data_IF_019301243285
#
_entry.id   IF_019301243285
#
_cell.length_a   1.000
_cell.length_b   1.000
_cell.length_c   1.000
_cell.angle_alpha   90.00
_cell.angle_beta   90.00
_cell.angle_gamma   90.00
#
_symmetry.space_group_name_H-M   'P 1'
#
loop_
_entity.id
_entity.type
_entity.pdbx_description
1 polymer ?
#
# COMPACT_ATOMS: atom_id res chain seq x y z
N UNK A 1 -30.11 26.94 -97.80
CA UNK A 1 -29.93 25.64 -96.67
C UNK A 1 -28.66 25.80 -96.33
N UNK A 2 -28.45 26.47 -95.13
CA UNK A 2 -27.49 26.59 -94.47
C UNK A 2 -27.06 25.04 -93.19
N UNK A 3 -25.66 24.97 -93.54
CA UNK A 3 -25.07 24.20 -91.97
C UNK A 3 -23.48 24.18 -92.45
N UNK A 4 -23.10 25.23 -91.42
CA UNK A 4 -21.14 25.30 -91.56
C UNK A 4 -20.77 24.13 -91.15
N UNK A 5 -19.48 23.95 -90.95
CA UNK A 5 -18.42 23.24 -90.20
C UNK A 5 -18.34 23.76 -89.18
N UNK A 6 -18.19 23.17 -87.65
CA UNK A 6 -17.48 23.55 -87.08
C UNK A 6 -16.82 22.30 -86.08
N UNK A 7 -15.15 22.18 -86.13
CA UNK A 7 -14.60 21.41 -85.25
C UNK A 7 -14.39 21.78 -83.75
N UNK A 8 -14.46 20.66 -83.03
CA UNK A 8 -13.83 21.15 -81.33
C UNK A 8 -13.43 19.94 -81.04
N UNK A 9 -11.97 19.91 -79.94
CA UNK A 9 -10.93 19.68 -79.59
C UNK A 9 -10.61 17.95 -79.40
N UNK A 10 -9.74 17.19 -79.28
CA UNK A 10 -8.49 16.61 -78.73
C UNK A 10 -8.93 16.45 -76.80
N UNK A 11 -9.38 15.44 -76.67
CA UNK A 11 -9.51 15.53 -74.88
C UNK A 11 -8.49 14.03 -75.15
N UNK A 12 -7.27 14.28 -74.37
CA UNK A 12 -6.47 13.11 -73.65
C UNK A 12 -6.49 12.93 -72.73
N UNK A 13 -7.35 11.50 -72.74
CA UNK A 13 -7.17 10.87 -71.59
C UNK A 13 -5.78 10.47 -70.46
N UNK A 14 -5.69 10.86 -69.87
CA UNK A 14 -4.90 10.60 -68.07
C UNK A 14 -5.29 8.88 -67.53
N UNK A 15 -4.34 8.18 -67.83
CA UNK A 15 -4.96 6.98 -66.67
C UNK A 15 -4.57 6.93 -65.31
N UNK A 16 -5.67 7.86 -64.35
CA UNK A 16 -5.55 7.80 -63.34
C UNK A 16 -5.30 6.97 -62.48
N UNK A 17 -3.81 6.52 -62.21
CA UNK A 17 -3.39 5.52 -61.08
C UNK A 17 -3.67 5.54 -59.73
N UNK A 18 -4.57 4.60 -59.91
CA UNK A 18 -5.29 4.41 -57.88
C UNK A 18 -4.39 3.44 -57.19
N UNK A 19 -3.74 4.76 -56.88
CA UNK A 19 -3.13 4.16 -55.56
C UNK A 19 -3.42 3.68 -54.21
N UNK A 20 -3.94 2.51 -54.38
CA UNK A 20 -4.74 1.78 -52.74
C UNK A 20 -3.51 1.81 -52.23
N UNK A 21 -4.01 2.42 -50.76
CA UNK A 21 -2.78 3.01 -49.91
C UNK A 21 -3.77 1.62 -49.13
N UNK A 22 -2.78 1.20 -48.60
CA UNK A 22 -2.51 -0.32 -47.56
C UNK A 22 -3.00 0.60 -46.55
N UNK A 23 -4.36 0.48 -45.76
CA UNK A 23 -4.72 1.43 -44.68
C UNK A 23 -3.84 -0.17 -43.57
N UNK A 24 -3.03 0.54 -42.80
CA UNK A 24 -2.26 0.22 -41.96
C UNK A 24 -2.91 -0.08 -40.75
N UNK A 25 -3.96 -1.03 -40.38
CA UNK A 25 -4.67 -0.75 -38.90
C UNK A 25 -3.21 -0.94 -37.44
N UNK A 26 -2.54 -0.11 -37.48
CA UNK A 26 -2.44 -0.47 -35.94
C UNK A 26 -3.19 -0.57 -34.88
N UNK A 27 -3.22 -2.12 -34.55
CA UNK A 27 -3.57 -2.49 -33.62
C UNK A 27 -3.06 -1.84 -32.03
N UNK A 28 -3.34 -0.89 -31.52
CA UNK A 28 -3.07 -0.41 -30.20
C UNK A 28 -3.43 -1.64 -29.40
N UNK A 29 -2.19 -2.16 -28.74
CA UNK A 29 -2.26 -2.62 -27.79
C UNK A 29 -2.03 -1.52 -26.59
N UNK A 30 -3.18 -1.33 -26.14
CA UNK A 30 -3.65 -0.99 -24.70
C UNK A 30 -3.04 -1.79 -23.70
N UNK A 31 -1.93 -1.66 -23.42
CA UNK A 31 -1.17 -2.67 -22.13
C UNK A 31 -1.50 -2.52 -20.78
N UNK A 32 -1.21 -3.40 -20.46
CA UNK A 32 -2.47 -3.63 -19.10
C UNK A 32 -1.84 -3.05 -17.61
N UNK A 33 -1.41 -1.99 -17.98
CA UNK A 33 -1.29 -1.22 -17.14
C UNK A 33 -2.09 -0.57 -15.86
N UNK A 34 -3.41 0.01 -16.45
CA UNK A 34 -4.39 0.45 -15.73
C UNK A 34 -4.79 -0.71 -15.37
N UNK A 35 -5.44 -1.58 -15.52
CA UNK A 35 -5.70 -2.87 -14.86
C UNK A 35 -5.09 -3.10 -13.88
N UNK A 36 -3.72 -2.99 -13.31
CA UNK A 36 -2.97 -3.55 -12.17
C UNK A 36 -3.51 -2.29 -11.12
N UNK A 37 -3.42 -0.96 -11.90
CA UNK A 37 -3.10 -0.10 -10.64
C UNK A 37 -4.35 0.05 -9.78
N UNK A 38 -5.38 0.08 -10.61
CA UNK A 38 -6.90 0.28 -9.60
C UNK A 38 -6.76 -1.13 -8.77
N UNK A 39 -6.72 -2.41 -8.98
CA UNK A 39 -6.30 -3.60 -8.43
C UNK A 39 -5.50 -2.93 -6.95
N UNK A 40 -4.56 -2.26 -7.16
CA UNK A 40 -3.95 -2.12 -6.05
C UNK A 40 -4.82 -1.03 -5.55
N UNK A 41 -4.80 0.20 -5.51
CA UNK A 41 -5.53 0.90 -4.52
C UNK A 41 -6.56 0.08 -3.97
N UNK A 42 -7.23 -0.38 -4.90
CA UNK A 42 -8.71 -1.65 -3.94
C UNK A 42 -8.03 -2.86 -3.30
N UNK A 43 -6.77 -2.55 -3.14
CA UNK A 43 -5.95 -3.95 -2.39
C UNK A 43 -5.59 -3.36 -0.97
N UNK A 44 -4.99 -2.22 -0.94
CA UNK A 44 -4.64 -1.02 0.08
C UNK A 44 -6.62 -0.79 0.63
N UNK A 45 -7.28 -0.91 0.35
CA UNK A 45 -8.53 -0.41 1.35
C UNK A 45 -9.19 -1.57 2.07
N UNK A 46 -8.60 -2.91 1.65
CA UNK A 46 -9.13 -3.90 2.40
C UNK A 46 -8.08 -3.89 3.67
N UNK A 47 -6.98 -2.99 4.00
CA UNK A 47 -6.33 -2.48 5.01
C UNK A 47 -7.29 -2.09 6.30
N UNK A 48 -8.55 -1.31 5.91
CA UNK A 48 -9.74 -0.63 6.80
C UNK A 48 -10.75 -1.33 7.11
N UNK A 49 -11.14 -1.17 8.24
CA UNK A 49 -12.06 -2.09 9.10
C UNK A 49 -12.21 -2.70 10.23
N UNK A 50 -12.88 -3.36 10.69
CA UNK A 50 -12.26 -3.66 12.09
C UNK A 50 -11.86 -5.56 12.18
N UNK A 51 -10.99 -5.37 13.33
CA UNK A 51 -10.14 -6.58 12.91
C UNK A 51 -9.77 -6.71 14.25
N UNK A 52 -9.66 -8.08 14.17
CA UNK A 52 -9.13 -8.79 15.73
C UNK A 52 -7.68 -9.05 15.49
N UNK A 53 -6.75 -8.78 16.39
CA UNK A 53 -5.44 -8.29 16.32
C UNK A 53 -4.23 -9.10 17.13
N UNK A 54 -3.93 -9.92 16.86
CA UNK A 54 -2.72 -10.18 17.38
C UNK A 54 -1.26 -10.23 16.88
N UNK A 55 -0.23 -10.25 17.84
CA UNK A 55 0.99 -9.56 17.87
C UNK A 55 1.99 -10.85 18.25
N UNK A 56 2.76 -11.12 17.52
CA UNK A 56 4.40 -12.26 17.87
C UNK A 56 5.27 -11.70 17.62
N UNK A 57 6.40 -11.57 18.67
CA UNK A 57 7.15 -11.03 18.20
C UNK A 57 8.17 -11.51 18.19
N UNK A 58 9.60 -12.17 18.21
CA UNK A 58 10.73 -12.70 18.60
C UNK A 58 12.02 -12.09 18.32
N UNK A 59 12.84 -12.07 19.49
CA UNK A 59 14.14 -11.14 19.63
C UNK A 59 15.32 -12.22 20.02
N UNK A 60 16.50 -12.65 19.35
CA UNK A 60 17.30 -13.47 19.11
C UNK A 60 16.98 -14.43 20.03
N UNK A 61 15.67 -15.28 19.13
CA UNK A 61 14.97 -16.44 19.70
C UNK A 61 14.20 -16.64 20.70
N UNK A 62 13.95 -15.08 21.38
CA UNK A 62 13.14 -15.05 22.76
C UNK A 62 11.81 -14.55 21.91
N UNK A 63 10.81 -15.29 22.35
CA UNK A 63 9.35 -15.13 22.10
C UNK A 63 9.29 -13.62 23.18
N UNK A 64 8.11 -12.21 22.60
CA UNK A 64 7.99 -11.24 23.96
C UNK A 64 6.84 -12.16 24.19
N UNK A 65 6.26 -12.30 25.24
CA UNK A 65 5.62 -13.06 26.15
C UNK A 65 3.74 -12.31 25.83
N UNK A 66 3.85 -11.49 25.11
CA UNK A 66 2.48 -10.51 24.89
C UNK A 66 1.85 -10.64 24.09
N UNK A 67 0.59 -10.53 23.93
CA UNK A 67 -0.59 -10.24 22.90
C UNK A 67 -1.26 -11.42 22.35
N UNK A 68 -1.49 -12.58 22.78
CA UNK A 68 -2.42 -12.72 22.58
C UNK A 68 -3.59 -12.10 23.12
N UNK A 69 -3.54 -11.61 24.48
CA UNK A 69 -4.82 -11.01 25.57
C UNK A 69 -4.54 -10.06 25.90
N UNK A 70 -5.15 -8.68 26.33
CA UNK A 70 -4.47 -7.43 26.61
C UNK A 70 -4.98 -7.29 28.07
N UNK A 71 -4.60 -7.72 29.33
CA UNK A 71 -5.42 -7.97 30.64
C UNK A 71 -6.52 -9.00 30.16
N UNK A 72 -6.10 -9.70 30.00
CA UNK A 72 -7.22 -10.94 29.56
C UNK A 72 -8.00 -11.12 28.60
N UNK A 73 -8.20 -9.75 27.99
CA UNK A 73 -9.37 -9.50 26.48
C UNK A 73 -8.57 -9.64 25.47
N UNK A 74 -9.22 -9.41 24.59
CA UNK A 74 -8.93 -9.59 22.91
C UNK A 74 -8.37 -8.40 22.81
N UNK A 75 -7.89 -7.50 21.90
CA UNK A 75 -7.09 -6.81 21.12
C UNK A 75 -8.04 -6.84 19.98
N UNK A 76 -8.91 -5.06 19.57
CA UNK A 76 -9.28 -4.81 17.99
C UNK A 76 -8.72 -3.83 17.69
N UNK A 77 -8.59 -3.67 16.40
CA UNK A 77 -8.25 -2.36 15.78
C UNK A 77 -9.76 -1.78 14.81
N UNK A 78 -10.15 -0.56 15.40
CA UNK A 78 -11.12 0.12 14.10
C UNK A 78 -10.11 0.72 13.02
N UNK A 79 -10.25 0.18 11.81
CA UNK A 79 -8.95 1.16 10.95
C UNK A 79 -10.25 2.17 10.37
N UNK A 80 -10.02 3.22 10.03
CA UNK A 80 -10.68 4.20 9.58
C UNK A 80 -9.69 4.84 8.15
N UNK A 81 -10.38 4.76 7.10
CA UNK A 81 -9.65 5.29 6.11
C UNK A 81 -10.68 6.58 5.67
N UNK A 82 -9.43 7.61 5.13
CA UNK A 82 -9.81 8.68 4.11
C UNK A 82 -9.24 8.67 2.99
N UNK A 83 -9.90 8.75 1.81
CA UNK A 83 -9.50 8.52 0.41
C UNK A 83 -9.49 10.05 -0.20
N UNK A 84 -8.55 10.24 -1.26
CA UNK A 84 -8.30 11.31 -2.17
C UNK A 84 -7.92 10.40 -3.40
N UNK A 85 -7.94 11.26 -4.58
CA UNK A 85 -7.26 10.82 -5.77
C UNK A 85 -6.27 9.79 -5.91
N UNK A 86 -5.03 10.31 -5.38
CA UNK A 86 -3.43 9.86 -5.11
C UNK A 86 -3.00 9.16 -3.61
N UNK A 87 -4.13 9.36 -2.68
CA UNK A 87 -3.53 8.93 -1.25
C UNK A 87 -4.60 8.05 -0.63
N UNK A 88 -3.76 7.84 0.44
CA UNK A 88 -5.15 6.71 1.07
C UNK A 88 -4.51 7.19 2.68
N UNK A 89 -5.12 7.49 3.50
CA UNK A 89 -4.96 7.58 4.82
C UNK A 89 -5.75 6.62 5.62
N UNK A 90 -5.09 5.81 7.10
CA UNK A 90 -5.55 4.68 7.40
C UNK A 90 -5.17 5.52 8.97
N UNK A 91 -6.61 5.55 10.05
CA UNK A 91 -6.14 5.75 11.56
C UNK A 91 -6.44 4.67 12.03
N UNK A 92 -5.78 4.41 12.87
CA UNK A 92 -5.89 2.70 13.54
C UNK A 92 -6.38 3.27 15.06
N UNK A 93 -7.39 2.98 15.28
CA UNK A 93 -7.52 2.75 17.17
C UNK A 93 -8.22 1.77 17.87
N UNK A 94 -7.40 1.12 18.84
CA UNK A 94 -7.18 0.20 19.34
C UNK A 94 -8.67 -0.09 20.41
N UNK A 95 -9.11 -1.02 20.64
CA UNK A 95 -9.91 -1.79 21.24
C UNK A 95 -9.54 -2.68 22.08
N UNK A 96 -9.87 -2.17 23.53
CA UNK A 96 -10.27 -3.51 24.30
C UNK A 96 -11.22 -3.70 25.48
N UNK A 97 -12.28 -4.73 25.61
CA UNK A 97 -13.30 -4.21 25.92
C UNK A 97 -13.70 -3.01 25.71
N UNK A 98 -14.30 -2.16 26.47
CA UNK A 98 -15.20 -0.83 26.67
C UNK A 98 -13.99 0.48 26.04
N UNK A 99 -13.00 0.15 26.04
CA UNK A 99 -12.18 1.40 26.00
C UNK A 99 -11.63 1.34 24.68
N UNK A 100 -11.41 2.70 24.10
CA UNK A 100 -10.73 2.43 22.78
C UNK A 100 -9.87 3.54 23.10
N UNK A 101 -8.31 4.04 21.98
CA UNK A 101 -7.89 4.46 21.95
C UNK A 101 -7.30 4.97 20.78
N UNK A 102 -6.81 6.21 20.23
CA UNK A 102 -5.38 6.04 19.21
C UNK A 102 -4.68 5.15 19.31
N UNK A 103 -4.06 4.57 18.06
CA UNK A 103 -2.74 3.75 18.46
C UNK A 103 -2.25 3.80 17.45
N UNK A 104 -2.20 4.68 16.11
CA UNK A 104 -1.21 4.86 15.06
C UNK A 104 -2.25 5.55 13.80
N UNK A 105 -1.23 6.07 13.09
CA UNK A 105 -1.83 6.15 11.50
C UNK A 105 -0.67 5.57 10.52
N UNK A 106 -1.26 5.78 9.27
CA UNK A 106 -0.42 5.59 8.17
C UNK A 106 -1.02 6.29 6.95
N UNK A 107 -0.01 6.96 6.25
CA UNK A 107 -0.50 7.16 5.17
C UNK A 107 0.10 6.97 3.66
N UNK A 108 -0.86 6.64 2.27
CA UNK A 108 -0.39 5.75 1.51
C UNK A 108 -0.24 6.62 -0.08
N UNK A 109 0.35 6.92 -0.75
CA UNK A 109 0.79 7.87 -1.77
C UNK A 109 0.94 7.19 -2.90
N UNK A 110 0.68 6.93 -4.38
CA UNK A 110 0.83 6.78 -5.50
C UNK A 110 1.42 7.50 -6.10
N UNK A 111 3.00 6.93 -6.65
CA UNK A 111 3.96 7.81 -7.53
C UNK A 111 4.05 7.62 -8.99
N UNK A 112 4.70 8.19 -9.04
CA UNK A 112 4.53 7.85 -10.80
C UNK A 112 4.68 7.24 -11.62
N UNK A 113 5.44 6.01 -11.27
CA UNK A 113 5.96 4.43 -11.52
C UNK A 113 4.64 3.64 -11.25
N UNK A 114 3.90 3.95 -10.43
CA UNK A 114 2.67 2.66 -9.87
C UNK A 114 3.07 2.29 -9.06
N UNK A 115 4.27 3.12 -7.83
CA UNK A 115 4.76 2.40 -6.83
C UNK A 115 4.07 3.26 -5.58
N UNK A 116 4.13 2.67 -4.34
CA UNK A 116 3.34 3.01 -3.18
C UNK A 116 4.52 3.11 -2.43
N UNK A 117 3.91 4.36 -1.74
CA UNK A 117 4.60 4.86 -0.69
C UNK A 117 3.97 4.99 0.67
N UNK A 118 4.55 4.25 1.68
CA UNK A 118 3.82 3.76 2.88
C UNK A 118 4.95 5.25 4.23
N UNK A 119 3.54 6.06 4.62
CA UNK A 119 4.26 6.37 5.80
C UNK A 119 3.47 6.15 7.30
N UNK A 120 4.57 6.23 8.51
CA UNK A 120 4.07 5.35 9.21
C UNK A 120 3.99 6.34 10.05
N UNK A 121 3.01 6.78 11.00
CA UNK A 121 3.07 7.84 12.15
C UNK A 121 2.78 7.34 13.84
N UNK A 122 3.27 8.15 14.93
CA UNK A 122 3.16 7.31 15.78
C UNK A 122 1.16 7.60 16.43
N UNK A 123 1.15 7.54 17.33
CA UNK A 123 0.02 7.42 18.17
C UNK A 123 -1.16 8.76 17.98
N UNK A 124 0.07 10.24 18.31
CA UNK A 124 -0.40 11.15 18.06
C UNK A 124 -0.49 12.11 16.43
N UNK A 125 0.45 11.17 15.52
CA UNK A 125 0.30 11.29 14.29
C UNK A 125 1.10 12.43 13.64
N UNK A 126 2.22 12.98 15.02
CA UNK A 126 3.03 14.15 14.55
C UNK A 126 4.47 13.77 14.63
N UNK A 127 4.43 12.09 14.88
CA UNK A 127 5.98 11.59 14.66
C UNK A 127 6.52 10.66 13.63
N UNK A 128 6.92 10.74 12.30
CA UNK A 128 7.16 9.70 11.48
C UNK A 128 7.86 8.84 12.03
N UNK A 129 7.61 7.73 12.45
CA UNK A 129 8.58 6.54 12.79
C UNK A 129 9.44 5.68 11.64
N UNK A 130 8.55 5.74 10.28
CA UNK A 130 9.08 5.42 8.81
C UNK A 130 8.31 5.39 7.89
N UNK A 131 8.86 5.47 6.66
CA UNK A 131 8.65 5.67 5.37
C UNK A 131 9.58 4.98 4.40
N UNK A 132 8.67 4.31 3.41
CA UNK A 132 8.92 3.27 2.35
C UNK A 132 8.45 3.02 0.94
N UNK A 133 8.91 2.91 0.24
CA UNK A 133 8.18 2.83 -1.15
C UNK A 133 8.50 1.42 -1.84
N UNK A 134 7.69 0.98 -2.41
CA UNK A 134 7.36 -0.54 -3.24
C UNK A 134 6.23 -0.69 -4.10
N UNK A 135 6.29 -1.24 -5.13
CA UNK A 135 5.21 -2.11 -5.51
C UNK A 135 4.30 -3.18 -5.02
N UNK A 136 3.01 -2.96 -5.19
CA UNK A 136 1.97 -3.89 -4.88
C UNK A 136 1.83 -5.27 -5.99
N UNK A 137 2.36 -6.33 -5.51
CA UNK A 137 2.30 -7.23 -6.66
C UNK A 137 1.80 -9.01 -5.97
N UNK A 138 0.40 -9.19 -6.82
CA UNK A 138 -0.04 -10.60 -6.01
C UNK A 138 -0.58 -10.10 -4.79
N UNK A 139 -1.38 -9.15 -4.08
CA UNK A 139 -1.66 -8.70 -3.02
C UNK A 139 -0.44 -8.52 -1.83
N UNK A 140 0.44 -8.24 -2.19
CA UNK A 140 1.79 -8.51 -1.26
C UNK A 140 2.66 -7.09 -1.73
N UNK A 141 3.13 -6.32 -0.55
CA UNK A 141 3.36 -5.07 -0.52
C UNK A 141 4.66 -5.59 0.21
N UNK A 142 6.10 -5.47 -0.16
CA UNK A 142 7.36 -5.64 0.57
C UNK A 142 8.32 -4.72 0.38
N UNK A 143 8.31 -3.81 1.10
CA UNK A 143 9.30 -2.67 1.27
C UNK A 143 10.27 -2.77 2.67
N UNK A 144 11.78 -1.89 2.03
CA UNK A 144 12.57 -1.82 2.72
C UNK A 144 12.91 -0.41 3.25
N UNK A 145 12.65 -0.50 5.25
CA UNK A 145 12.71 1.21 5.75
C UNK A 145 14.14 1.42 6.22
N UNK A 146 15.08 1.53 5.97
CA UNK A 146 16.10 0.42 6.31
C UNK A 146 17.07 1.73 7.10
N UNK A 147 16.37 2.70 7.89
CA UNK A 147 16.93 3.38 8.62
C UNK A 147 16.03 3.84 9.83
N UNK A 148 14.77 3.61 9.73
CA UNK A 148 13.83 3.79 11.26
C UNK A 148 14.40 3.86 12.28
N UNK A 149 14.21 4.66 12.92
CA UNK A 149 14.09 5.46 13.99
C UNK A 149 13.76 4.42 15.12
N UNK A 150 14.40 4.30 16.47
CA UNK A 150 14.07 3.49 17.78
C UNK A 150 12.72 4.06 18.02
N UNK A 151 11.61 2.82 18.22
CA UNK A 151 10.34 3.03 18.99
C UNK A 151 10.89 3.54 20.45
N UNK A 152 10.59 4.94 21.03
CA UNK A 152 10.93 5.20 21.96
C UNK A 152 10.52 4.97 23.29
N UNK A 153 9.17 4.53 22.95
CA UNK A 153 7.59 4.22 24.09
C UNK A 153 7.75 2.66 24.02
N UNK A 154 8.54 2.17 23.12
CA UNK A 154 8.30 0.21 22.96
C UNK A 154 9.09 0.13 23.89
N UNK A 155 10.62 0.70 23.59
CA UNK A 155 11.87 -0.23 23.63
C UNK A 155 12.43 1.11 24.76
N UNK A 156 11.65 1.86 25.82
CA UNK A 156 12.18 2.51 26.91
C UNK A 156 13.18 2.59 27.69
N UNK A 157 13.49 1.24 28.00
CA UNK A 157 14.32 0.78 28.39
C UNK A 157 15.88 0.51 27.67
N UNK A 158 15.74 0.47 26.64
CA UNK A 158 16.87 0.23 25.78
C UNK A 158 17.86 1.40 25.19
N UNK A 159 19.08 0.65 25.46
CA UNK A 159 20.31 2.01 25.19
C UNK A 159 21.27 1.60 24.11
N UNK A 160 21.13 0.48 23.83
CA UNK A 160 22.09 -0.11 22.87
C UNK A 160 21.94 -0.47 21.65
N UNK A 161 21.21 0.29 21.00
CA UNK A 161 20.57 0.48 19.77
C UNK A 161 20.08 1.91 19.42
N UNK A 162 20.19 2.23 18.48
CA UNK A 162 19.78 3.56 17.66
C UNK A 162 18.35 3.54 16.42
N UNK A 163 18.83 2.56 15.58
CA UNK A 163 17.87 2.83 14.36
C UNK A 163 17.59 1.17 14.08
N UNK A 164 16.67 0.57 13.13
CA UNK A 164 16.18 -0.14 12.77
C UNK A 164 16.69 -0.17 10.91
N UNK A 165 17.45 -0.97 10.76
CA UNK A 165 16.82 -1.41 9.67
C UNK A 165 15.96 -2.58 9.09
N UNK A 166 14.96 -1.98 8.69
CA UNK A 166 13.66 -2.53 8.77
C UNK A 166 13.17 -3.20 7.49
N UNK A 167 12.35 -3.81 7.35
CA UNK A 167 11.49 -4.71 6.11
C UNK A 167 9.97 -5.06 6.65
N UNK A 168 9.29 -4.19 5.94
CA UNK A 168 7.99 -4.27 6.20
C UNK A 168 7.19 -5.43 4.79
N UNK A 169 6.55 -6.56 5.66
CA UNK A 169 5.90 -7.47 4.36
C UNK A 169 4.27 -7.11 4.74
N UNK A 170 3.21 -6.93 3.98
CA UNK A 170 2.19 -6.86 4.10
C UNK A 170 1.59 -7.39 2.98
N UNK A 171 0.75 -8.47 3.30
CA UNK A 171 -0.38 -10.13 2.69
C UNK A 171 -1.65 -9.61 2.94
N UNK A 172 -2.27 -9.62 2.25
CA UNK A 172 -3.57 -8.45 2.11
C UNK A 172 -4.28 -9.45 1.72
N UNK A 173 -5.94 -9.58 2.22
CA UNK A 173 -7.01 -10.66 1.54
C UNK A 173 -8.44 -10.20 1.69
N UNK A 174 -8.99 -10.23 1.56
CA UNK A 174 -10.32 -9.53 2.21
C UNK A 174 -10.90 -10.27 3.46
N UNK A 175 -10.45 -11.37 3.48
CA UNK A 175 -10.18 -12.19 5.25
C UNK A 175 -9.22 -11.11 6.33
N UNK A 176 -8.63 -10.21 5.78
CA UNK A 176 -7.60 -10.03 6.71
C UNK A 176 -6.17 -9.40 6.48
N UNK A 177 -5.29 -9.41 6.97
CA UNK A 177 -3.91 -9.19 6.08
C UNK A 177 -2.75 -9.35 7.50
N UNK A 178 -1.58 -10.24 6.86
CA UNK A 178 -0.62 -10.13 8.56
C UNK A 178 0.49 -9.13 7.74
N UNK A 179 1.33 -8.45 8.72
CA UNK A 179 2.64 -7.89 8.49
C UNK A 179 3.27 -8.67 9.00
N UNK A 180 4.03 -8.70 8.32
CA UNK A 180 5.83 -9.45 8.81
C UNK A 180 6.64 -7.74 9.29
N UNK A 181 7.42 -7.82 9.76
CA UNK A 181 8.33 -6.90 10.28
C UNK A 181 9.40 -7.65 10.29
N UNK A 182 10.73 -7.35 9.61
CA UNK A 182 11.98 -8.07 9.91
C UNK A 182 12.70 -6.56 10.70
N UNK A 183 13.69 -6.67 11.84
CA UNK A 183 14.29 -5.66 12.30
C UNK A 183 15.54 -5.84 12.71
N UNK A 184 16.80 -5.23 12.08
CA UNK A 184 18.01 -5.63 12.79
C UNK A 184 18.31 -4.27 13.35
N UNK A 185 18.37 -4.95 14.62
CA UNK A 185 18.65 -3.26 15.61
C UNK A 185 20.28 -2.64 15.55
N UNK A 186 20.18 -1.69 14.98
CA UNK A 186 21.48 -1.30 15.19
C UNK A 186 21.86 -0.13 15.40
N UNK A 187 23.01 -0.80 16.43
CA UNK A 187 24.30 0.80 17.37
C UNK A 187 24.52 2.02 16.66
N UNK A 188 25.16 2.51 17.33
CA UNK A 188 25.75 4.21 16.35
C UNK A 188 26.67 3.28 15.61
N UNK A 189 27.44 2.53 15.41
CA UNK A 189 28.44 2.26 15.06
C UNK A 189 28.06 1.37 13.48
N UNK A 190 26.67 1.23 13.53
CA UNK A 190 25.63 0.13 12.37
C UNK A 190 26.15 -1.08 12.70
N UNK A 191 26.41 -1.76 13.88
CA UNK A 191 26.41 -2.97 14.18
C UNK A 191 25.31 -3.37 14.76
N UNK A 192 24.78 -4.64 14.53
CA UNK A 192 23.72 -5.60 14.81
C UNK A 192 24.11 -6.05 15.83
N UNK A 193 22.76 -5.23 17.29
CA UNK A 193 23.11 -5.62 18.77
C UNK A 193 21.99 -6.76 18.74
N UNK A 194 21.00 -7.21 17.85
CA UNK A 194 19.76 -8.11 17.70
C UNK A 194 19.16 -8.06 16.72
N UNK A 195 18.31 -9.62 16.42
CA UNK A 195 17.41 -9.31 15.25
C UNK A 195 16.04 -9.79 16.15
N UNK A 196 15.06 -8.95 15.38
CA UNK A 196 13.43 -9.19 15.84
C UNK A 196 12.68 -9.62 14.47
N UNK A 197 11.74 -10.50 14.51
CA UNK A 197 10.95 -10.80 13.51
C UNK A 197 9.60 -10.89 14.52
N UNK A 198 8.77 -9.89 13.75
CA UNK A 198 7.34 -9.59 14.39
C UNK A 198 6.48 -9.84 13.22
N UNK A 199 4.94 -10.67 13.67
CA UNK A 199 3.82 -11.31 12.82
C UNK A 199 2.69 -10.95 13.93
N UNK A 200 2.40 -9.55 13.13
CA UNK A 200 1.33 -8.90 13.18
C UNK A 200 -0.04 -9.77 12.36
N UNK A 201 -1.07 -10.01 13.15
CA UNK A 201 -2.40 -10.76 11.95
C UNK A 201 -3.51 -9.51 12.27
N UNK A 202 -4.26 -9.43 11.43
CA UNK A 202 -5.37 -8.93 11.46
C UNK A 202 -6.23 -9.43 10.80
N UNK A 203 -7.26 -10.33 11.39
CA UNK A 203 -8.45 -10.72 11.16
C UNK A 203 -9.75 -10.23 11.21
N UNK A 204 -9.98 -10.13 10.03
CA UNK A 204 -11.56 -9.52 10.27
C UNK A 204 -12.42 -10.13 10.62
N UNK A 205 -13.50 -9.07 11.22
CA UNK A 205 -14.40 -9.67 12.36
C UNK A 205 -15.54 -8.42 11.99
N UNK A 206 -16.84 -9.11 12.99
CA UNK A 206 -17.75 -8.00 12.72
C UNK A 206 -17.74 -6.63 13.42
N UNK A 207 -17.94 -5.73 13.17
CA UNK A 207 -18.12 -4.50 13.38
C UNK A 207 -17.76 -3.98 14.95
N UNK A 208 -18.93 -4.49 15.24
CA UNK A 208 -19.71 -4.86 16.75
C UNK A 208 -18.85 -4.65 17.50
N UNK A 209 -17.75 -5.61 17.59
CA UNK A 209 -16.18 -5.74 18.39
C UNK A 209 -15.46 -4.13 18.28
N UNK A 210 -15.51 -3.74 17.68
CA UNK A 210 -14.72 -1.94 17.50
C UNK A 210 -15.78 -1.01 17.98
N UNK A 211 -16.99 -1.14 18.37
CA UNK A 211 -18.15 -0.57 18.79
C UNK A 211 -17.53 1.13 19.27
N UNK A 212 -16.94 0.83 20.55
CA UNK A 212 -16.18 1.40 21.58
C UNK A 212 -15.69 2.60 20.41
N UNK A 213 -14.84 1.94 19.68
CA UNK A 213 -13.98 3.16 19.00
C UNK A 213 -14.46 3.97 17.80
N UNK A 214 -15.61 3.66 17.77
CA UNK A 214 -16.51 4.28 16.51
C UNK A 214 -17.21 5.41 17.34
N UNK A 215 -16.95 5.87 19.00
CA UNK A 215 -17.70 6.80 19.89
C UNK A 215 -16.40 8.11 19.84
N UNK A 216 -15.27 7.68 19.24
CA UNK A 216 -14.11 8.69 19.14
C UNK A 216 -14.36 9.62 18.10
#
# INVERSE_FOLDING_TARGET
>A
MNLKFSLRPLLFFLPTLLIIGALNTATATATATTSLTLASKETLKLLSGCFRVTYRFVEDGVHDSRFDLVDGKEFYEWIVLEESDNALSFQHYGVIGEQAMKHWREDWSETADHLWTQKVYDPTGEELRYECTAPIAFHQWRCHAGKAARPVIRDRGRSDYETLDRENILQITAAGWVQVEINNKLDRDNVIVANEVGFNDYSRVDESNCQPAKEL
#
